data_IF_627110343798
#
_entry.id   IF_627110343798
#
_cell.length_a   1.000
_cell.length_b   1.000
_cell.length_c   1.000
_cell.angle_alpha   90.00
_cell.angle_beta   90.00
_cell.angle_gamma   90.00
#
_symmetry.space_group_name_H-M   'P 1'
#
loop_
_entity.id
_entity.type
_entity.pdbx_description
1 polymer ?
#
# COMPACT_ATOMS: atom_id res chain seq x y z
N UNK A 1 90.96 18.48 9.29
CA UNK A 1 90.80 17.00 10.26
C UNK A 1 89.28 17.51 10.38
N UNK A 2 88.17 15.92 10.01
CA UNK A 2 88.37 14.81 9.41
C UNK A 2 87.41 14.65 7.92
N UNK A 3 88.17 14.15 6.85
CA UNK A 3 87.82 13.05 6.67
C UNK A 3 86.66 12.85 5.56
N UNK A 4 87.31 12.42 4.39
CA UNK A 4 86.35 12.09 3.10
C UNK A 4 85.81 10.52 3.68
N UNK A 5 84.66 10.65 2.93
CA UNK A 5 84.66 8.80 1.82
C UNK A 5 83.14 8.75 1.11
N UNK A 6 83.68 8.26 0.00
CA UNK A 6 82.42 7.53 -0.91
C UNK A 6 81.40 7.58 -0.71
N UNK A 7 80.42 7.99 -1.96
CA UNK A 7 80.45 6.84 -3.15
C UNK A 7 79.16 5.59 -2.31
N UNK A 8 78.14 5.65 -2.80
CA UNK A 8 77.86 4.44 -3.59
C UNK A 8 76.03 4.62 -4.28
N UNK A 9 76.52 4.50 -5.79
CA UNK A 9 74.69 4.05 -6.42
C UNK A 9 73.94 3.71 -6.19
N UNK A 10 73.10 4.42 -7.17
CA UNK A 10 71.45 4.24 -8.06
C UNK A 10 70.69 3.14 -6.61
N UNK A 11 69.66 3.22 -7.32
CA UNK A 11 68.70 3.09 -8.40
C UNK A 11 67.69 3.72 -8.54
N UNK A 12 67.03 3.66 -10.03
CA UNK A 12 66.02 4.70 -10.52
C UNK A 12 64.57 4.26 -10.33
N UNK A 13 64.43 4.52 -9.09
CA UNK A 13 62.88 5.05 -8.18
C UNK A 13 62.23 5.00 -9.56
N UNK A 14 61.73 3.98 -10.46
CA UNK A 14 60.85 4.14 -11.55
C UNK A 14 59.23 4.85 -11.10
N UNK A 15 58.91 6.12 -10.91
CA UNK A 15 57.52 6.56 -10.69
C UNK A 15 57.12 6.12 -11.74
N UNK A 16 56.32 4.22 -11.50
CA UNK A 16 55.61 3.62 -12.01
C UNK A 16 54.39 4.10 -11.90
N UNK A 17 53.62 5.23 -12.85
CA UNK A 17 52.22 5.41 -12.89
C UNK A 17 51.50 4.19 -12.93
N UNK A 18 51.25 4.31 -11.77
CA UNK A 18 49.84 3.31 -11.75
C UNK A 18 48.90 3.55 -12.34
N UNK A 19 48.84 4.56 -13.51
CA UNK A 19 47.56 4.18 -14.31
C UNK A 19 47.06 2.56 -14.46
N UNK A 20 46.91 2.49 -13.07
CA UNK A 20 45.67 1.50 -13.24
C UNK A 20 44.62 1.97 -14.33
N UNK A 21 44.70 1.32 -15.53
CA UNK A 21 43.25 1.82 -16.23
C UNK A 21 42.38 0.98 -15.24
N UNK A 22 41.68 1.03 -14.33
CA UNK A 22 40.50 1.56 -13.79
C UNK A 22 39.51 2.15 -15.13
N UNK A 23 39.24 0.96 -15.79
CA UNK A 23 38.43 0.65 -17.03
C UNK A 23 37.18 2.11 -16.63
N UNK A 24 37.22 2.93 -17.10
CA UNK A 24 36.06 3.79 -17.24
C UNK A 24 35.01 3.27 -18.20
N UNK A 25 34.59 2.66 -17.55
CA UNK A 25 33.09 1.99 -18.08
C UNK A 25 32.61 3.37 -18.28
N UNK A 26 32.41 3.60 -19.64
CA UNK A 26 32.06 5.35 -19.75
C UNK A 26 30.24 4.56 -19.41
N UNK A 27 29.98 5.25 -18.63
CA UNK A 27 28.82 5.07 -17.69
C UNK A 27 27.54 5.50 -19.01
N UNK A 28 26.92 4.32 -19.47
CA UNK A 28 26.45 4.30 -20.17
C UNK A 28 24.77 4.91 -20.38
N UNK A 29 24.88 6.62 -20.14
CA UNK A 29 23.71 7.36 -19.58
C UNK A 29 23.04 7.72 -21.15
N UNK A 30 21.62 7.65 -20.33
CA UNK A 30 20.78 9.14 -21.77
C UNK A 30 20.53 10.01 -20.94
N UNK A 31 20.68 10.91 -21.92
CA UNK A 31 20.25 12.44 -21.57
C UNK A 31 19.00 12.88 -22.34
N UNK A 32 17.96 13.33 -22.02
CA UNK A 32 16.98 14.07 -21.97
C UNK A 32 16.21 15.28 -21.77
N UNK A 33 16.34 16.56 -22.18
CA UNK A 33 15.79 17.94 -21.75
C UNK A 33 17.16 18.31 -20.53
N UNK A 34 18.63 18.33 -21.19
CA UNK A 34 19.36 18.47 -20.27
C UNK A 34 19.35 17.82 -18.95
N UNK A 35 18.70 16.69 -18.33
CA UNK A 35 18.63 15.24 -17.36
C UNK A 35 19.04 14.28 -18.15
N UNK A 36 20.17 13.92 -17.05
CA UNK A 36 20.90 12.63 -17.40
C UNK A 36 20.18 11.47 -16.33
N UNK A 37 19.71 10.18 -17.28
CA UNK A 37 19.17 9.40 -16.93
C UNK A 37 20.23 8.28 -16.83
N UNK A 38 20.27 7.07 -16.06
CA UNK A 38 20.73 5.68 -15.96
C UNK A 38 19.85 4.89 -16.85
N UNK A 39 21.08 3.60 -17.00
CA UNK A 39 20.23 2.59 -18.17
C UNK A 39 18.65 1.98 -16.82
N UNK A 40 17.90 1.70 -16.92
CA UNK A 40 16.69 0.93 -16.57
C UNK A 40 15.92 2.25 -16.20
N UNK A 41 16.73 3.11 -15.84
CA UNK A 41 15.61 4.37 -15.54
C UNK A 41 14.40 4.84 -16.57
N UNK A 42 12.85 4.85 -16.22
CA UNK A 42 11.82 5.09 -16.69
C UNK A 42 10.98 6.43 -15.84
N UNK A 43 10.63 7.32 -16.86
CA UNK A 43 10.11 8.45 -16.88
C UNK A 43 9.04 9.17 -17.47
N UNK A 44 7.87 10.24 -16.89
CA UNK A 44 6.98 10.57 -17.84
C UNK A 44 7.99 11.92 -18.62
N UNK A 45 7.91 12.19 -19.44
CA UNK A 45 8.42 13.13 -20.13
C UNK A 45 7.69 14.50 -20.15
N UNK A 46 8.63 15.93 -19.40
CA UNK A 46 7.87 17.15 -19.48
C UNK A 46 8.01 17.88 -20.82
N UNK A 47 7.03 17.95 -21.64
CA UNK A 47 6.99 18.31 -22.98
C UNK A 47 6.05 20.23 -22.72
N UNK A 48 6.78 21.30 -23.33
CA UNK A 48 6.41 22.21 -23.42
C UNK A 48 5.43 22.93 -24.63
N UNK A 49 4.29 23.54 -25.06
CA UNK A 49 3.63 24.22 -23.71
C UNK A 49 3.07 23.01 -22.60
N UNK A 50 2.90 21.58 -23.09
CA UNK A 50 1.90 21.03 -22.99
C UNK A 50 2.07 20.23 -21.27
N UNK A 51 3.34 20.21 -20.50
CA UNK A 51 3.29 20.09 -19.17
C UNK A 51 4.11 18.49 -19.34
N UNK A 52 3.68 17.89 -18.05
CA UNK A 52 4.27 16.40 -17.62
C UNK A 52 3.18 15.82 -18.18
N UNK A 53 3.72 14.17 -19.50
CA UNK A 53 2.88 13.59 -20.20
C UNK A 53 2.80 12.30 -19.58
N UNK A 54 1.77 12.50 -18.70
CA UNK A 54 1.39 11.07 -18.11
C UNK A 54 0.93 9.82 -19.41
N UNK A 55 0.89 10.06 -20.34
CA UNK A 55 0.07 9.46 -20.99
C UNK A 55 1.39 8.82 -21.87
N UNK A 56 2.72 9.21 -21.80
CA UNK A 56 3.77 8.71 -22.71
C UNK A 56 4.64 8.67 -21.00
N UNK A 57 5.70 6.91 -21.84
CA UNK A 57 7.20 6.63 -20.60
C UNK A 57 8.02 6.49 -21.52
N UNK A 58 8.94 7.48 -21.22
CA UNK A 58 10.36 7.27 -21.70
C UNK A 58 11.41 6.47 -20.76
N UNK A 59 12.23 5.50 -21.47
CA UNK A 59 13.25 4.60 -20.36
C UNK A 59 14.18 4.86 -21.17
N UNK A 60 15.84 5.12 -19.81
CA UNK A 60 17.14 4.37 -20.71
C UNK A 60 17.48 3.36 -20.96
N UNK A 61 17.86 2.79 -22.19
CA UNK A 61 17.87 1.53 -22.46
C UNK A 61 19.55 1.52 -22.02
N UNK A 62 19.75 -0.10 -21.42
CA UNK A 62 21.43 -0.52 -21.82
C UNK A 62 22.11 0.11 -22.35
N UNK A 63 22.07 0.82 -23.84
CA UNK A 63 22.17 1.11 -24.82
C UNK A 63 22.70 2.30 -25.13
N UNK A 64 21.85 3.29 -23.66
CA UNK A 64 22.25 5.06 -23.92
C UNK A 64 21.38 5.55 -24.46
N UNK A 65 19.97 4.57 -25.46
CA UNK A 65 19.32 5.49 -26.22
C UNK A 65 18.41 5.64 -25.36
N UNK A 66 17.47 6.43 -25.57
CA UNK A 66 16.07 7.19 -24.86
C UNK A 66 15.05 6.51 -25.37
N UNK A 67 13.89 5.78 -25.03
CA UNK A 67 13.07 4.91 -26.14
C UNK A 67 12.18 5.47 -25.00
N UNK A 68 10.90 6.18 -25.81
CA UNK A 68 9.32 6.71 -25.34
C UNK A 68 8.57 6.08 -26.08
N UNK A 69 7.61 5.71 -25.04
CA UNK A 69 6.31 4.90 -25.92
C UNK A 69 5.19 6.08 -25.33
N UNK A 70 3.82 5.71 -26.06
CA UNK A 70 2.27 6.01 -25.93
C UNK A 70 1.88 4.55 -24.59
N UNK A 71 1.31 4.95 -23.69
CA UNK A 71 0.76 4.42 -22.81
C UNK A 71 -0.89 3.92 -23.80
N UNK A 72 -1.01 2.74 -24.00
CA UNK A 72 -2.65 2.45 -24.13
C UNK A 72 -3.73 1.82 -23.33
N UNK A 73 -3.95 3.36 -22.59
CA UNK A 73 -5.33 2.11 -21.57
C UNK A 73 -5.96 1.39 -22.22
N UNK A 74 -6.26 -0.05 -20.73
CA UNK A 74 -7.61 -0.56 -21.12
C UNK A 74 -8.76 -0.09 -21.18
N UNK A 75 -9.43 -1.08 -22.32
CA UNK A 75 -11.64 -0.46 -22.26
C UNK A 75 -12.16 -0.79 -21.15
N UNK A 76 -12.40 0.28 -20.55
CA UNK A 76 -13.48 0.11 -19.10
C UNK A 76 -14.59 0.38 -19.37
N UNK A 77 -15.26 -0.61 -18.92
CA UNK A 77 -16.83 -1.51 -18.84
C UNK A 77 -17.21 -0.87 -17.48
N UNK A 78 -17.59 0.69 -17.18
CA UNK A 78 -18.18 1.19 -16.09
C UNK A 78 -18.81 2.50 -16.27
N UNK A 79 -19.86 2.97 -15.39
CA UNK A 79 -20.65 4.10 -15.77
C UNK A 79 -19.98 5.42 -15.52
N UNK A 80 -19.22 5.52 -14.79
CA UNK A 80 -18.95 6.89 -14.36
C UNK A 80 -17.05 6.52 -14.09
N UNK A 81 -16.09 6.32 -15.45
CA UNK A 81 -14.47 6.38 -15.54
C UNK A 81 -14.04 7.66 -15.06
N UNK A 82 -13.45 8.19 -14.33
CA UNK A 82 -12.91 8.94 -13.79
C UNK A 82 -10.93 8.84 -13.64
N UNK A 83 -10.32 9.67 -14.72
CA UNK A 83 -8.67 9.95 -14.37
C UNK A 83 -8.24 10.96 -13.28
N UNK A 84 -7.36 10.18 -12.77
CA UNK A 84 -7.21 10.93 -11.57
C UNK A 84 -6.40 12.41 -12.03
N UNK A 85 -5.65 13.45 -11.46
CA UNK A 85 -4.75 14.30 -11.99
C UNK A 85 -3.48 13.06 -11.90
N UNK A 86 -2.26 13.48 -12.29
CA UNK A 86 -1.13 12.93 -12.56
C UNK A 86 -1.16 11.64 -12.80
N UNK A 87 -2.14 10.94 -13.04
CA UNK A 87 -2.42 9.09 -14.00
C UNK A 87 -2.60 9.44 -15.37
N UNK A 88 -2.36 8.47 -16.43
CA UNK A 88 -3.03 8.10 -17.27
C UNK A 88 -3.87 7.51 -17.74
N UNK A 89 -3.93 6.74 -17.12
CA UNK A 89 -5.57 5.56 -17.65
C UNK A 89 -6.85 5.78 -16.15
N UNK A 90 -7.57 6.23 -17.25
CA UNK A 90 -9.18 6.36 -15.90
C UNK A 90 -9.05 5.27 -15.18
N UNK A 91 -9.91 5.29 -13.64
CA UNK A 91 -10.14 4.15 -13.24
C UNK A 91 -11.59 4.16 -12.93
N UNK A 92 -12.44 3.18 -12.75
CA UNK A 92 -13.86 3.26 -12.64
C UNK A 92 -13.82 3.75 -10.64
N UNK A 93 -15.08 4.80 -10.55
CA UNK A 93 -15.20 5.35 -9.38
C UNK A 93 -16.16 4.29 -8.85
N UNK A 94 -16.85 3.13 -9.25
CA UNK A 94 -17.43 2.13 -8.47
C UNK A 94 -16.51 1.06 -8.07
N UNK A 95 -15.17 1.28 -7.67
CA UNK A 95 -14.90 0.29 -6.23
C UNK A 95 -16.11 -0.23 -5.38
N UNK A 96 -16.99 0.25 -5.21
CA UNK A 96 -18.67 -0.06 -4.47
C UNK A 96 -18.81 -1.51 -5.15
N UNK A 97 -18.60 -2.68 -5.26
CA UNK A 97 -19.12 -3.74 -6.03
C UNK A 97 -18.09 -4.25 -6.69
N UNK A 98 -17.24 -5.05 -6.96
CA UNK A 98 -17.17 -6.23 -7.91
C UNK A 98 -18.45 -6.79 -7.55
N UNK A 99 -19.00 -7.34 -8.75
CA UNK A 99 -20.20 -8.04 -8.89
C UNK A 99 -20.11 -8.58 -7.84
N UNK A 100 -21.02 -9.08 -7.20
CA UNK A 100 -21.27 -10.59 -6.03
C UNK A 100 -20.68 -11.91 -6.43
N UNK A 101 -20.81 -12.50 -8.00
CA UNK A 101 -20.56 -13.35 -8.14
C UNK A 101 -18.85 -13.55 -8.89
N UNK A 102 -18.41 -12.20 -9.08
CA UNK A 102 -16.68 -12.17 -9.03
C UNK A 102 -15.95 -12.02 -7.81
N UNK A 103 -16.57 -12.06 -6.86
CA UNK A 103 -15.57 -12.22 -5.40
C UNK A 103 -16.11 -14.09 -4.63
N UNK A 104 -15.03 -14.50 -4.51
CA UNK A 104 -14.97 -15.65 -3.63
C UNK A 104 -15.43 -14.70 -2.51
N UNK A 105 -16.60 -16.41 -1.93
CA UNK A 105 -17.46 -16.18 -0.93
C UNK A 105 -16.88 -15.59 0.36
N UNK A 106 -17.02 -15.32 0.47
CA UNK A 106 -16.22 -14.85 2.69
C UNK A 106 -16.80 -15.56 3.31
N UNK A 107 -14.98 -16.20 3.51
CA UNK A 107 -15.18 -17.66 4.41
C UNK A 107 -15.13 -16.86 5.86
N UNK A 108 -16.04 -17.23 6.82
CA UNK A 108 -16.17 -17.57 8.20
C UNK A 108 -15.86 -18.84 9.05
N UNK A 109 -15.21 -18.57 9.84
CA UNK A 109 -14.76 -19.46 11.42
C UNK A 109 -16.00 -20.04 12.09
N UNK A 110 -16.16 -20.97 12.42
CA UNK A 110 -17.28 -21.87 13.44
C UNK A 110 -16.34 -22.16 15.02
N UNK A 111 -16.61 -21.40 15.46
CA UNK A 111 -15.77 -21.60 16.90
C UNK A 111 -16.84 -21.67 18.42
N UNK A 112 -17.10 -23.21 19.25
CA UNK A 112 -18.01 -23.04 20.33
C UNK A 112 -19.18 -22.96 19.85
N UNK A 113 -19.64 -23.10 19.11
CA UNK A 113 -21.06 -22.26 18.80
C UNK A 113 -21.35 -21.11 17.70
N UNK A 114 -20.18 -20.37 18.24
CA UNK A 114 -20.12 -18.81 17.69
C UNK A 114 -19.43 -18.56 16.05
N UNK A 115 -19.68 -17.81 15.13
CA UNK A 115 -19.55 -17.63 13.95
C UNK A 115 -18.22 -16.30 13.54
N UNK A 116 -16.99 -16.38 13.63
CA UNK A 116 -16.40 -15.59 13.32
C UNK A 116 -15.83 -15.02 12.18
N UNK A 117 -15.57 -13.97 12.17
CA UNK A 117 -15.62 -12.95 10.36
C UNK A 117 -14.23 -13.28 10.13
N UNK A 118 -13.66 -12.98 8.97
CA UNK A 118 -11.97 -12.88 8.76
C UNK A 118 -11.62 -11.73 9.63
N UNK A 119 -10.34 -12.23 10.24
CA UNK A 119 -9.63 -11.04 10.51
C UNK A 119 -10.08 -10.80 12.11
N UNK A 120 -10.99 -11.57 12.71
CA UNK A 120 -11.74 -11.61 13.92
C UNK A 120 -10.64 -12.31 14.91
N UNK A 121 -10.49 -11.70 16.03
CA UNK A 121 -9.87 -12.50 16.88
C UNK A 121 -10.32 -12.78 18.60
N UNK A 122 -10.04 -14.11 18.49
CA UNK A 122 -10.92 -14.46 20.18
C UNK A 122 -9.85 -14.94 21.04
N UNK A 123 -9.81 -15.32 22.44
CA UNK A 123 -9.21 -15.89 23.51
C UNK A 123 -10.07 -17.25 23.26
N UNK A 124 -8.84 -18.08 23.60
CA UNK A 124 -9.55 -19.84 23.98
C UNK A 124 -8.42 -20.15 24.79
N UNK A 125 -8.97 -20.25 26.36
CA UNK A 125 -8.14 -20.43 27.50
C UNK A 125 -7.87 -21.88 27.89
N UNK A 126 -7.98 -23.18 26.65
CA UNK A 126 -8.00 -24.47 27.01
C UNK A 126 -7.44 -25.02 25.52
N UNK A 127 -7.16 -24.74 24.60
CA UNK A 127 -6.61 -25.29 23.41
C UNK A 127 -4.82 -25.91 23.64
N UNK A 128 -3.82 -25.29 24.41
CA UNK A 128 -2.83 -25.63 24.59
C UNK A 128 -2.70 -25.79 26.37
N UNK A 129 -1.87 -27.06 26.43
CA UNK A 129 -1.34 -27.26 28.00
C UNK A 129 -0.79 -25.71 27.84
N UNK A 130 -0.92 -24.74 29.40
CA UNK A 130 -0.02 -23.88 29.20
C UNK A 130 1.07 -23.92 29.71
N UNK A 131 2.36 -23.62 29.11
CA UNK A 131 3.56 -23.66 29.34
C UNK A 131 4.37 -23.48 30.71
N UNK A 132 3.47 -21.91 30.88
CA UNK A 132 3.43 -21.12 31.80
C UNK A 132 2.05 -20.40 32.40
N UNK A 133 2.16 -19.76 33.77
CA UNK A 133 0.93 -19.49 34.25
C UNK A 133 0.05 -18.12 34.18
N UNK A 134 1.06 -17.51 32.43
CA UNK A 134 0.96 -16.35 32.25
C UNK A 134 0.91 -16.34 30.97
N UNK A 135 0.31 -17.74 30.21
CA UNK A 135 0.08 -17.92 28.72
C UNK A 135 -1.26 -18.66 28.59
N UNK A 136 -1.63 -18.08 27.63
CA UNK A 136 -3.28 -17.97 27.45
C UNK A 136 -3.36 -18.50 25.40
N UNK A 137 -3.84 -19.03 25.13
CA UNK A 137 -4.17 -19.47 23.17
C UNK A 137 -4.77 -17.57 22.73
N UNK A 138 -4.67 -16.65 22.15
CA UNK A 138 -5.73 -16.01 20.67
C UNK A 138 -5.23 -16.89 20.12
N UNK A 139 -6.56 -17.02 19.23
CA UNK A 139 -7.03 -17.28 17.92
C UNK A 139 -7.36 -16.30 16.85
N UNK A 140 -7.28 -16.65 15.70
CA UNK A 140 -7.62 -15.53 14.99
C UNK A 140 -8.44 -16.52 13.58
N UNK A 141 -9.92 -15.55 13.19
CA UNK A 141 -9.82 -16.35 11.84
C UNK A 141 -9.11 -15.50 10.44
N UNK A 142 -8.99 -16.40 9.71
CA UNK A 142 -8.72 -16.15 8.39
C UNK A 142 -8.85 -17.39 7.45
N UNK A 143 -9.50 -16.72 6.25
CA UNK A 143 -10.05 -17.53 4.97
C UNK A 143 -10.79 -18.78 5.38
N UNK A 144 -11.62 -18.85 6.53
CA UNK A 144 -12.27 -20.30 7.36
C UNK A 144 -11.89 -21.09 8.38
N UNK A 145 -10.46 -20.93 8.37
CA UNK A 145 -9.23 -21.43 9.49
C UNK A 145 -9.13 -20.88 10.63
N UNK A 146 -9.28 -21.23 11.65
CA UNK A 146 -9.20 -20.88 12.97
C UNK A 146 -7.62 -20.73 12.90
N UNK A 147 -6.61 -19.66 13.16
CA UNK A 147 -4.98 -20.05 14.13
C UNK A 147 -4.85 -19.78 14.84
N UNK A 148 -4.24 -20.66 15.71
CA UNK A 148 -4.18 -19.90 17.63
C UNK A 148 -2.62 -20.30 17.36
N UNK A 149 -2.30 -18.99 18.58
CA UNK A 149 -0.76 -19.09 19.05
C UNK A 149 -1.20 -18.80 20.45
N UNK A 150 -0.38 -19.12 21.48
CA UNK A 150 -0.28 -18.51 23.01
C UNK A 150 0.71 -17.39 22.81
N UNK A 151 0.16 -16.64 23.66
CA UNK A 151 0.33 -15.43 23.66
C UNK A 151 0.65 -15.05 25.20
N UNK A 152 1.65 -14.78 25.84
CA UNK A 152 2.35 -14.48 26.89
C UNK A 152 1.54 -13.13 27.49
N UNK A 153 0.97 -12.98 28.51
CA UNK A 153 0.84 -11.74 29.09
C UNK A 153 1.66 -11.61 29.89
N UNK A 154 1.91 -10.12 29.78
CA UNK A 154 2.19 -9.29 31.08
C UNK A 154 1.17 -8.92 32.31
N UNK A 155 1.90 -9.14 33.30
CA UNK A 155 0.98 -9.18 34.71
C UNK A 155 0.78 -7.98 35.03
N UNK A 156 -0.17 -7.36 35.43
CA UNK A 156 -0.45 -6.06 35.20
C UNK A 156 0.02 -5.85 37.32
N UNK A 157 0.04 -4.61 37.57
CA UNK A 157 0.27 -4.11 38.80
C UNK A 157 -0.79 -3.75 39.62
N UNK A 158 -1.87 -3.58 39.00
CA UNK A 158 -2.86 -2.69 39.88
C UNK A 158 -3.82 -3.60 40.95
N UNK A 159 -4.24 -2.96 41.73
CA UNK A 159 -4.72 -4.01 43.43
C UNK A 159 -5.53 -4.62 42.49
N UNK A 160 -6.43 -4.79 42.02
CA UNK A 160 -7.28 -5.96 41.39
C UNK A 160 -7.51 -6.10 39.88
N UNK A 161 -6.70 -6.90 39.40
CA UNK A 161 -6.91 -6.81 37.90
C UNK A 161 -8.34 -7.83 37.25
N UNK A 162 -8.91 -7.82 36.65
CA UNK A 162 -9.70 -8.41 36.17
C UNK A 162 -9.68 -9.40 34.22
N UNK A 163 -10.85 -10.09 34.27
CA UNK A 163 -10.78 -11.04 33.31
C UNK A 163 -12.02 -10.04 32.78
N UNK A 164 -11.86 -10.21 31.57
CA UNK A 164 -12.83 -9.64 30.77
C UNK A 164 -13.41 -10.60 29.34
N UNK A 165 -14.49 -10.99 29.29
CA UNK A 165 -15.29 -11.85 28.18
C UNK A 165 -13.73 -11.38 26.50
N UNK A 166 -13.78 -11.99 25.79
CA UNK A 166 -12.76 -12.01 24.79
C UNK A 166 -11.31 -11.22 24.24
N UNK A 167 -11.00 -11.33 25.69
CA UNK A 167 -9.71 -10.68 26.22
C UNK A 167 -8.61 -12.23 26.59
N UNK A 168 -7.92 -12.65 26.32
CA UNK A 168 -6.54 -13.60 26.90
C UNK A 168 -5.32 -13.09 28.46
N UNK A 169 -5.81 -11.97 28.69
CA UNK A 169 -4.83 -11.25 29.36
C UNK A 169 -5.92 -10.52 30.44
N UNK A 170 -5.71 -10.68 31.99
CA UNK A 170 -5.93 -9.60 32.89
C UNK A 170 -5.60 -8.02 32.28
N UNK A 171 -7.12 -7.19 33.01
CA UNK A 171 -6.86 -5.96 32.43
C UNK A 171 -7.39 -5.32 34.03
N UNK A 172 -6.87 -4.51 34.43
CA UNK A 172 -6.91 -3.09 35.03
C UNK A 172 -8.47 -2.46 34.96
N UNK A 173 -8.98 -2.70 36.37
CA UNK A 173 -10.69 -1.93 36.09
C UNK A 173 -10.49 -0.40 35.82
N UNK A 174 -9.90 0.42 36.11
CA UNK A 174 -9.46 1.77 35.84
C UNK A 174 -9.31 1.80 34.42
N UNK A 175 -8.44 1.16 33.64
CA UNK A 175 -7.74 1.38 32.69
C UNK A 175 -9.24 1.48 31.15
N UNK A 176 -10.41 2.08 31.82
CA UNK A 176 -11.35 2.41 30.91
C UNK A 176 -11.27 3.94 30.31
N UNK A 177 -10.37 5.08 31.31
CA UNK A 177 -9.98 6.23 30.98
C UNK A 177 -8.24 6.51 30.39
N UNK A 178 -8.85 7.09 29.40
CA UNK A 178 -7.67 6.91 28.23
C UNK A 178 -6.26 7.85 28.88
N UNK A 179 -5.24 6.80 28.11
CA UNK A 179 -3.95 7.31 28.25
C UNK A 179 -3.01 7.16 29.76
N UNK A 180 -2.65 5.85 29.43
CA UNK A 180 -0.98 5.82 30.19
C UNK A 180 -0.15 5.26 29.36
N UNK A 181 0.93 5.74 28.62
CA UNK A 181 1.72 6.53 28.92
C UNK A 181 3.03 6.00 29.32
N UNK A 182 3.77 5.31 28.42
CA UNK A 182 5.43 4.34 28.74
C UNK A 182 6.09 4.85 27.75
N UNK A 183 7.27 6.53 28.67
CA UNK A 183 8.47 6.32 28.18
C UNK A 183 9.43 5.54 28.66
N UNK A 184 10.52 5.84 28.23
CA UNK A 184 11.01 5.94 26.82
C UNK A 184 12.69 4.95 26.46
N UNK A 185 13.39 4.98 25.38
CA UNK A 185 13.24 5.38 24.10
C UNK A 185 14.14 4.52 23.10
N UNK A 186 14.04 4.68 21.75
CA UNK A 186 14.82 4.21 20.99
C UNK A 186 14.16 3.98 19.75
N UNK A 187 14.19 4.66 18.63
CA UNK A 187 13.23 4.35 17.50
C UNK A 187 13.87 3.46 15.94
N UNK A 188 13.57 3.77 14.95
CA UNK A 188 13.09 4.99 14.22
C UNK A 188 11.58 4.67 14.14
N UNK A 189 10.79 5.68 13.44
CA UNK A 189 9.49 5.16 12.75
C UNK A 189 9.79 4.43 11.66
N UNK A 190 8.37 4.26 11.42
CA UNK A 190 7.65 4.40 10.24
C UNK A 190 6.21 4.42 10.36
N UNK A 191 5.50 6.06 9.49
CA UNK A 191 4.33 6.82 9.63
C UNK A 191 3.21 5.71 9.03
N UNK A 192 2.08 6.35 9.92
CA UNK A 192 0.77 6.01 9.49
C UNK A 192 -0.06 6.52 10.69
N UNK A 193 -0.69 7.28 10.74
CA UNK A 193 -1.71 8.45 11.45
C UNK A 193 -2.90 8.25 10.28
N UNK A 194 -4.11 7.62 11.13
CA UNK A 194 -5.34 7.78 10.52
C UNK A 194 -6.31 8.69 11.64
N UNK A 195 -6.63 9.98 11.90
CA UNK A 195 -7.60 10.68 12.04
C UNK A 195 -8.58 10.44 12.00
N UNK A 196 -9.68 9.70 12.37
CA UNK A 196 -11.09 10.21 11.91
C UNK A 196 -11.88 11.62 12.51
N UNK A 197 -12.23 12.34 11.52
CA UNK A 197 -12.53 13.41 11.16
C UNK A 197 -14.09 13.22 12.25
N UNK A 198 -14.50 13.88 13.62
CA UNK A 198 -15.69 13.85 14.39
C UNK A 198 -16.46 14.83 13.61
N UNK A 199 -17.09 14.62 12.90
CA UNK A 199 -17.86 16.40 12.15
C UNK A 199 -19.30 16.09 12.80
N UNK A 200 -19.29 16.66 13.94
CA UNK A 200 -20.59 17.18 14.29
C UNK A 200 -21.11 18.26 13.65
N UNK A 201 -22.22 18.71 12.99
CA UNK A 201 -23.13 19.52 12.80
C UNK A 201 -24.35 19.53 12.77
N UNK A 202 -24.22 19.86 14.11
CA UNK A 202 -25.83 20.26 14.59
C UNK A 202 -26.32 21.80 14.05
N UNK A 203 -27.83 21.47 12.67
CA UNK A 203 -28.43 22.71 11.95
C UNK A 203 -29.99 22.59 11.97
N UNK A 204 -30.52 23.64 12.16
CA UNK A 204 -32.01 23.14 12.58
C UNK A 204 -32.59 22.91 10.69
N UNK A 205 -34.30 23.28 11.63
CA UNK A 205 -34.90 22.81 10.29
C UNK A 205 -35.46 24.34 10.16
N UNK A 206 -35.93 24.72 8.90
CA UNK A 206 -37.46 24.94 9.04
C UNK A 206 -38.13 23.79 7.97
N UNK A 207 -39.35 23.73 7.75
CA UNK A 207 -40.03 22.97 6.70
C UNK A 207 -41.00 24.41 5.42
N UNK A 208 -41.71 23.56 4.51
CA UNK A 208 -42.07 24.03 3.78
C UNK A 208 -42.57 22.94 2.15
N UNK A 209 -43.90 22.89 2.94
CA UNK A 209 -44.73 22.26 1.66
C UNK A 209 -44.66 22.57 0.44
N UNK A 210 -44.76 20.41 -0.11
CA UNK A 210 -44.81 20.10 -1.49
C UNK A 210 -45.52 20.56 -2.63
N UNK A 211 -45.81 19.77 -3.85
CA UNK A 211 -46.60 19.70 -4.82
C UNK A 211 -46.44 18.30 -5.58
N UNK A 212 -47.71 18.34 -5.99
CA UNK A 212 -48.31 16.82 -6.64
C UNK A 212 -47.67 16.44 -7.82
N UNK A 213 -47.75 15.18 -8.42
CA UNK A 213 -47.53 14.70 -10.02
C UNK A 213 -47.92 15.35 -10.73
N UNK A 214 -47.48 15.02 -12.46
CA UNK A 214 -47.75 14.38 -13.39
C UNK A 214 -47.26 14.04 -14.12
N UNK A 215 -47.26 12.87 -14.98
CA UNK A 215 -46.81 11.69 -16.28
C UNK A 215 -47.12 12.47 -17.70
N UNK A 216 -46.18 12.35 -18.49
CA UNK A 216 -45.87 11.97 -20.13
C UNK A 216 -44.74 11.73 -20.11
N UNK A 217 -44.39 11.17 -21.40
CA UNK A 217 -45.36 11.23 -23.01
C UNK A 217 -44.74 9.90 -23.41
N UNK A 218 -45.95 8.89 -24.53
CA UNK A 218 -45.35 7.83 -25.06
C UNK A 218 -43.99 7.17 -25.42
N UNK A 219 -44.17 5.70 -25.97
CA UNK A 219 -42.96 4.35 -26.63
C UNK A 219 -44.18 4.53 -27.66
N UNK A 220 -43.45 4.90 -28.57
CA UNK A 220 -43.81 4.94 -29.74
C UNK A 220 -42.93 3.25 -30.45
N UNK A 221 -43.59 2.43 -30.75
CA UNK A 221 -42.63 1.59 -31.71
C UNK A 221 -43.66 1.71 -33.36
N UNK A 222 -42.49 1.33 -34.45
CA UNK A 222 -43.02 0.26 -35.10
C UNK A 222 -41.54 -0.55 -35.68
N UNK A 223 -42.10 -2.03 -35.81
CA UNK A 223 -41.32 -2.61 -36.97
C UNK A 223 -40.04 -3.16 -37.23
N UNK A 224 -39.60 -4.00 -36.65
CA UNK A 224 -38.98 -4.78 -37.62
C UNK A 224 -39.29 -5.06 -38.89
N UNK A 225 -37.34 -5.16 -39.04
CA UNK A 225 -36.64 -5.66 -40.45
C UNK A 225 -35.89 -6.78 -40.40
N UNK A 226 -36.40 -7.90 -40.89
CA UNK A 226 -35.70 -9.40 -40.61
C UNK A 226 -35.01 -9.37 -42.03
N UNK A 227 -33.94 -9.46 -42.19
CA UNK A 227 -33.01 -9.83 -43.08
C UNK A 227 -32.22 -11.52 -43.29
N UNK A 228 -32.70 -12.14 -43.63
CA UNK A 228 -32.03 -13.47 -43.94
C UNK A 228 -31.30 -13.41 -44.86
N UNK A 229 -29.96 -13.36 -45.10
CA UNK A 229 -28.97 -13.76 -46.28
C UNK A 229 -28.32 -15.31 -46.06
N UNK A 230 -28.85 -16.32 -46.93
CA UNK A 230 -27.75 -17.83 -46.99
C UNK A 230 -26.55 -17.42 -47.31
N UNK A 231 -25.59 -17.83 -47.02
CA UNK A 231 -24.70 -19.04 -47.79
C UNK A 231 -24.76 -20.49 -46.83
#
# INVERSE_FOLDING_TARGET
>A
MKSIFMFLILPLYIARDSEAITAKISGVFCTFKEKRYSPGDSWHPYLEPYGLMFCMRCACTETGHVKCNTIKCPVLRCENPVTDAQQCCPRCTDQHRKPAGLRAPVKVCRHNGTVYQPGETFANHNLFPSRQENQCAMCTCSNGNIFCALKTCVTPTCSSPVSVPDTCCLVCKDTINVNSASTEDGGPQLNRGVRHSQDHCAGEQPGGLGVRATPSTARASPRSLNLQVFV
#
